data_IF_226559921672
#
_entry.id   IF_226559921672
#
_cell.length_a   1.000
_cell.length_b   1.000
_cell.length_c   1.000
_cell.angle_alpha   90.00
_cell.angle_beta   90.00
_cell.angle_gamma   90.00
#
_symmetry.space_group_name_H-M   'P 1'
#
loop_
_entity.id
_entity.type
_entity.pdbx_description
1 polymer ?
#
# COMPACT_ATOMS: atom_id res chain seq x y z
N UNK A 1 15.10 85.27 55.66
CA UNK A 1 14.91 85.14 54.31
C UNK A 1 16.18 85.15 53.77
N UNK A 2 16.31 84.59 52.61
CA UNK A 2 17.62 84.35 51.70
C UNK A 2 18.45 82.69 51.90
N UNK A 3 17.50 81.82 51.50
CA UNK A 3 17.85 80.93 50.36
C UNK A 3 19.62 80.45 50.13
N UNK A 4 19.37 79.06 50.72
CA UNK A 4 20.58 78.30 50.48
C UNK A 4 20.37 77.85 48.77
N UNK A 5 21.74 78.13 48.22
CA UNK A 5 22.06 77.31 46.98
C UNK A 5 22.74 75.69 46.99
N UNK A 6 22.19 75.08 47.35
CA UNK A 6 23.00 73.77 47.18
C UNK A 6 23.86 73.79 45.44
N UNK A 7 24.84 73.31 45.02
CA UNK A 7 25.24 72.84 43.93
C UNK A 7 24.64 71.71 42.97
N UNK A 8 24.45 71.64 42.12
CA UNK A 8 23.87 70.56 41.21
C UNK A 8 24.69 69.98 40.64
N UNK A 9 24.29 68.75 41.20
CA UNK A 9 24.90 67.13 40.56
C UNK A 9 24.58 67.29 39.46
N UNK A 10 25.89 66.66 38.33
CA UNK A 10 26.21 67.03 37.57
C UNK A 10 25.30 65.70 36.58
N UNK A 11 24.19 65.60 36.41
CA UNK A 11 23.46 64.27 35.45
C UNK A 11 24.05 63.66 34.77
N UNK A 12 25.00 62.40 34.58
CA UNK A 12 25.08 62.19 33.45
C UNK A 12 24.13 62.24 32.28
N UNK A 13 25.08 62.31 30.95
CA UNK A 13 24.32 62.65 29.24
C UNK A 13 23.19 61.43 29.06
N UNK A 14 22.27 61.27 29.23
CA UNK A 14 21.31 60.86 28.06
C UNK A 14 21.82 60.71 26.64
N UNK A 15 21.84 58.78 26.66
CA UNK A 15 21.95 58.60 25.37
C UNK A 15 21.04 59.26 24.19
N UNK A 16 21.53 59.72 22.98
CA UNK A 16 20.84 60.33 21.66
C UNK A 16 19.89 59.35 21.48
N UNK A 17 18.51 60.18 21.64
CA UNK A 17 16.97 59.44 21.68
C UNK A 17 17.69 58.89 19.44
N UNK A 18 17.90 59.32 18.91
CA UNK A 18 18.43 59.15 17.56
C UNK A 18 19.15 57.13 17.61
N UNK A 19 20.07 57.33 18.25
CA UNK A 19 20.94 56.20 18.59
C UNK A 19 19.97 54.74 18.94
N UNK A 20 18.59 55.18 20.10
CA UNK A 20 17.78 54.39 20.16
C UNK A 20 16.47 53.66 19.26
N UNK A 21 16.49 54.76 18.40
CA UNK A 21 15.49 54.79 16.96
C UNK A 21 16.25 53.93 15.93
N UNK A 22 17.68 54.00 15.65
CA UNK A 22 18.15 53.49 14.71
C UNK A 22 18.06 52.00 15.49
N UNK A 23 18.50 51.74 16.82
CA UNK A 23 18.65 50.09 16.87
C UNK A 23 17.07 49.20 16.96
N UNK A 24 15.73 50.29 16.83
CA UNK A 24 14.78 49.56 16.58
C UNK A 24 14.45 49.09 15.79
N UNK A 25 14.35 49.84 14.75
CA UNK A 25 14.49 49.54 12.76
C UNK A 25 14.85 48.46 12.32
N UNK A 26 16.33 48.47 12.58
CA UNK A 26 17.44 47.37 12.79
C UNK A 26 16.99 46.20 13.69
N UNK A 27 16.49 46.63 14.78
CA UNK A 27 16.24 45.11 15.06
C UNK A 27 14.98 44.07 14.92
N UNK A 28 14.24 45.27 13.90
CA UNK A 28 12.55 45.36 13.34
C UNK A 28 12.75 44.28 11.99
N UNK A 29 13.72 44.83 11.05
CA UNK A 29 13.89 44.55 9.88
C UNK A 29 14.79 42.70 10.23
N UNK A 30 15.51 42.80 10.58
CA UNK A 30 16.31 41.65 11.43
C UNK A 30 15.29 40.42 12.20
N UNK A 31 14.12 41.20 12.37
CA UNK A 31 13.36 40.42 13.34
C UNK A 31 12.24 39.48 12.04
N UNK A 32 11.91 40.73 10.90
CA UNK A 32 11.08 40.24 9.61
C UNK A 32 12.08 39.07 8.56
N UNK A 33 13.17 39.59 8.64
CA UNK A 33 14.11 38.82 7.71
C UNK A 33 14.41 37.11 8.72
N UNK A 34 14.30 37.04 9.76
CA UNK A 34 14.19 35.76 10.85
C UNK A 34 12.99 34.91 10.07
N UNK A 35 11.60 36.20 10.10
CA UNK A 35 10.86 35.02 9.83
C UNK A 35 10.88 34.84 8.55
N UNK A 36 11.01 35.81 7.85
CA UNK A 36 10.91 35.54 5.94
C UNK A 36 11.50 34.01 5.80
N UNK A 37 12.88 34.03 6.49
CA UNK A 37 13.77 32.73 6.71
C UNK A 37 12.47 31.75 6.63
N UNK A 38 12.10 31.61 8.04
CA UNK A 38 11.65 30.86 8.43
C UNK A 38 10.61 30.37 7.98
N UNK A 39 9.55 31.13 7.29
CA UNK A 39 8.28 31.01 6.02
C UNK A 39 9.24 30.70 5.17
N UNK A 40 10.38 30.44 4.46
CA UNK A 40 10.55 30.14 3.38
C UNK A 40 11.08 28.60 3.69
N UNK A 41 11.39 28.05 5.26
CA UNK A 41 12.04 26.99 5.44
C UNK A 41 10.38 26.09 5.92
N UNK A 42 9.51 26.75 6.35
CA UNK A 42 8.29 25.64 6.28
C UNK A 42 7.43 25.58 4.34
N UNK A 43 7.56 26.72 3.38
CA UNK A 43 7.14 26.11 2.32
C UNK A 43 8.23 25.43 1.71
N UNK A 44 9.78 25.19 1.78
CA UNK A 44 10.27 24.29 1.26
C UNK A 44 9.90 23.10 1.75
N UNK A 45 9.70 23.00 2.86
CA UNK A 45 9.25 21.61 3.59
C UNK A 45 7.97 20.95 3.40
N UNK A 46 7.32 22.14 3.14
CA UNK A 46 5.37 21.38 2.69
C UNK A 46 5.72 21.43 1.23
N UNK A 47 6.45 21.84 0.44
CA UNK A 47 6.53 21.56 -0.98
C UNK A 47 7.56 20.23 -0.96
N UNK A 48 8.04 19.46 -0.40
CA UNK A 48 9.07 18.43 -0.69
C UNK A 48 8.23 16.90 0.45
N UNK A 49 7.20 17.81 1.28
CA UNK A 49 6.30 16.65 1.76
C UNK A 49 5.07 16.48 0.50
N UNK A 50 4.88 17.56 0.22
CA UNK A 50 3.88 17.60 -0.89
C UNK A 50 4.19 16.11 -2.60
N UNK A 51 5.61 16.81 -2.59
CA UNK A 51 6.23 15.59 -4.07
C UNK A 51 6.44 14.62 -3.24
N UNK A 52 6.80 14.30 -2.46
CA UNK A 52 6.46 12.57 -1.71
C UNK A 52 4.97 12.06 -1.80
N UNK A 53 4.28 12.43 -1.16
CA UNK A 53 2.28 12.70 -0.91
C UNK A 53 1.89 12.31 -2.03
N UNK A 54 2.37 13.25 -3.06
CA UNK A 54 1.81 13.38 -4.19
C UNK A 54 2.41 12.57 -5.36
N UNK A 55 3.28 11.89 -5.21
CA UNK A 55 4.29 11.45 -5.90
C UNK A 55 3.84 9.94 -6.54
N UNK A 56 3.40 9.79 -7.87
CA UNK A 56 2.86 8.31 -8.48
C UNK A 56 2.79 7.20 -7.92
N UNK A 57 2.19 6.37 -7.89
CA UNK A 57 1.38 5.26 -7.41
C UNK A 57 -0.05 4.47 -8.13
N UNK A 58 0.95 3.41 -8.50
CA UNK A 58 -0.29 2.25 -9.33
C UNK A 58 -0.02 1.16 -9.10
N UNK A 59 -0.54 0.97 -8.04
CA UNK A 59 -0.31 -0.56 -7.56
C UNK A 59 -0.62 -1.58 -8.62
N UNK A 60 -1.23 -1.36 -9.42
CA UNK A 60 -1.48 -2.36 -10.57
C UNK A 60 -0.51 -2.47 -11.97
N UNK A 61 0.26 -1.40 -11.76
CA UNK A 61 1.78 -1.67 -12.82
C UNK A 61 2.93 -1.82 -11.45
N UNK A 62 2.30 -1.32 -10.33
CA UNK A 62 3.57 -1.41 -9.39
C UNK A 62 4.26 -0.18 -9.48
N UNK A 63 4.10 0.62 -10.42
CA UNK A 63 4.82 2.08 -10.53
C UNK A 63 4.75 2.79 -9.23
N UNK A 64 6.12 3.41 -8.77
CA UNK A 64 5.70 4.03 -7.24
C UNK A 64 5.50 3.12 -6.11
N UNK A 65 5.03 1.82 -6.04
CA UNK A 65 4.26 1.30 -5.14
C UNK A 65 5.41 0.25 -3.97
N UNK A 66 4.82 -0.27 -3.13
CA UNK A 66 5.68 -0.26 -2.07
C UNK A 66 7.01 -1.30 -1.81
N UNK A 67 8.05 -1.06 -1.00
CA UNK A 67 9.25 -1.30 -1.34
C UNK A 67 9.87 -1.75 -2.32
N UNK A 68 10.76 -2.20 -2.30
CA UNK A 68 11.95 -2.90 -3.75
C UNK A 68 11.11 -2.85 -5.01
N UNK A 69 11.76 -2.54 -5.84
CA UNK A 69 10.87 -2.78 -7.09
C UNK A 69 11.42 -3.00 -8.16
N UNK A 70 11.66 -3.81 -9.54
CA UNK A 70 12.93 -4.11 -10.84
C UNK A 70 11.05 -4.42 -11.45
N UNK A 71 11.78 -3.16 -12.87
CA UNK A 71 11.13 -2.85 -14.19
C UNK A 71 11.15 -4.51 -15.34
N UNK A 72 10.12 -4.80 -15.54
CA UNK A 72 10.10 -5.93 -15.58
C UNK A 72 8.99 -6.31 -17.39
N UNK A 73 9.06 -6.39 -18.21
CA UNK A 73 8.28 -6.09 -19.54
C UNK A 73 8.29 -7.32 -20.32
N UNK A 74 7.29 -7.83 -20.77
CA UNK A 74 6.65 -8.45 -21.34
C UNK A 74 5.69 -8.00 -22.19
N UNK A 75 5.63 -7.97 -23.69
CA UNK A 75 4.73 -6.86 -24.49
C UNK A 75 3.33 -7.53 -24.76
N UNK A 76 3.24 -8.90 -24.78
CA UNK A 76 1.89 -9.60 -25.05
C UNK A 76 1.85 -10.00 -23.88
N UNK A 77 1.64 -9.46 -22.56
CA UNK A 77 1.32 -9.61 -21.23
C UNK A 77 0.15 -8.51 -20.90
N UNK A 78 -0.96 -8.87 -20.14
CA UNK A 78 -1.94 -8.01 -20.00
C UNK A 78 -1.57 -6.38 -19.57
N UNK A 79 -0.28 -6.89 -18.91
CA UNK A 79 0.01 -5.47 -18.43
C UNK A 79 1.52 -5.66 -19.16
N UNK A 80 1.58 -4.97 -20.19
CA UNK A 80 3.10 -4.82 -21.08
C UNK A 80 4.34 -4.90 -20.24
N UNK A 81 3.84 -3.54 -19.29
CA UNK A 81 5.08 -2.74 -18.42
C UNK A 81 4.75 -3.03 -17.05
N UNK A 82 5.68 -3.60 -16.02
CA UNK A 82 5.48 -3.92 -14.77
C UNK A 82 6.93 -3.34 -14.02
N UNK A 83 6.27 -3.15 -12.65
CA UNK A 83 7.13 -2.86 -12.02
C UNK A 83 7.26 -3.55 -10.51
N UNK A 84 7.61 -5.09 -11.21
CA UNK A 84 7.40 -6.19 -10.02
C UNK A 84 8.57 -6.12 -8.60
N UNK A 85 8.00 -6.49 -7.59
CA UNK A 85 8.54 -6.72 -6.13
C UNK A 85 10.09 -7.19 -6.41
N UNK A 86 11.58 -6.93 -5.94
CA UNK A 86 12.33 -7.64 -6.53
C UNK A 86 12.14 -9.18 -5.68
N UNK A 87 12.29 -9.67 -4.52
CA UNK A 87 11.00 -10.74 -3.91
C UNK A 87 10.82 -11.92 -5.07
N UNK A 88 10.19 -11.52 -6.43
CA UNK A 88 9.90 -12.05 -7.79
C UNK A 88 11.10 -12.62 -8.44
N UNK A 89 12.33 -12.10 -8.44
CA UNK A 89 13.10 -11.60 -9.35
C UNK A 89 13.79 -13.49 -8.95
N UNK A 90 14.17 -14.13 -8.45
CA UNK A 90 14.79 -15.28 -7.92
C UNK A 90 13.60 -16.63 -8.79
N UNK A 91 12.10 -16.25 -8.56
CA UNK A 91 11.53 -17.27 -9.32
C UNK A 91 11.42 -17.91 -10.85
N UNK A 92 11.42 -19.36 -11.02
CA UNK A 92 11.57 -19.63 -11.77
C UNK A 92 10.81 -19.28 -12.91
N UNK A 93 9.75 -19.15 -12.92
CA UNK A 93 8.58 -18.71 -13.76
C UNK A 93 9.01 -17.15 -13.98
N UNK A 94 8.92 -16.37 -13.70
CA UNK A 94 9.49 -15.04 -13.53
C UNK A 94 10.89 -15.27 -14.95
N UNK A 95 11.56 -15.63 -14.12
CA UNK A 95 12.73 -15.71 -15.02
C UNK A 95 12.43 -16.53 -16.20
N UNK A 96 11.85 -17.06 -16.73
CA UNK A 96 11.85 -18.20 -17.77
C UNK A 96 10.90 -17.29 -18.71
N UNK A 97 9.69 -16.70 -18.05
CA UNK A 97 9.26 -15.83 -18.85
C UNK A 97 9.92 -14.36 -19.46
N UNK A 98 10.90 -13.54 -18.44
CA UNK A 98 11.92 -12.97 -19.04
C UNK A 98 12.76 -13.21 -20.06
N UNK A 99 13.16 -14.53 -20.13
CA UNK A 99 13.96 -15.32 -20.88
C UNK A 99 13.63 -15.31 -22.16
N UNK A 100 11.98 -15.73 -22.19
CA UNK A 100 11.37 -16.18 -23.43
C UNK A 100 11.24 -14.64 -24.19
N UNK A 101 10.80 -13.54 -23.44
CA UNK A 101 10.65 -12.33 -23.45
C UNK A 101 9.14 -12.14 -24.51
N UNK A 102 8.43 -13.13 -24.60
CA UNK A 102 7.01 -12.48 -24.61
C UNK A 102 6.23 -14.26 -23.90
N UNK A 103 4.78 -14.02 -23.98
CA UNK A 103 4.13 -15.23 -23.57
C UNK A 103 4.13 -15.80 -25.03
N UNK A 104 3.83 -15.71 -25.69
CA UNK A 104 4.00 -16.33 -27.38
C UNK A 104 4.81 -17.14 -26.97
N UNK A 105 6.05 -16.79 -27.01
CA UNK A 105 7.25 -17.59 -27.36
C UNK A 105 7.50 -18.37 -25.54
N UNK A 106 7.20 -18.23 -24.32
CA UNK A 106 7.17 -19.11 -23.65
C UNK A 106 6.69 -20.47 -23.68
N UNK A 107 5.06 -19.93 -24.17
CA UNK A 107 4.49 -21.23 -24.31
C UNK A 107 4.91 -22.12 -25.61
N UNK A 108 5.34 -21.42 -26.61
CA UNK A 108 6.30 -22.44 -27.50
C UNK A 108 7.02 -23.42 -27.03
N UNK A 109 7.78 -22.53 -26.29
CA UNK A 109 9.12 -23.09 -25.55
C UNK A 109 8.92 -24.35 -24.44
N UNK A 110 7.20 -24.37 -24.08
CA UNK A 110 6.67 -25.30 -23.12
C UNK A 110 6.11 -26.31 -24.32
N UNK A 111 6.33 -26.42 -25.42
CA UNK A 111 5.17 -27.18 -26.66
C UNK A 111 4.02 -27.02 -26.61
N UNK A 112 2.99 -26.20 -25.43
CA UNK A 112 1.73 -25.46 -25.43
C UNK A 112 1.25 -24.41 -26.62
N UNK A 113 -0.37 -25.18 -27.07
CA UNK A 113 -0.27 -24.13 -28.05
C UNK A 113 -0.78 -22.76 -27.55
N UNK A 114 -0.50 -21.94 -28.21
CA UNK A 114 -0.77 -20.35 -27.91
C UNK A 114 -2.19 -19.91 -27.96
N UNK A 115 -3.02 -20.54 -27.49
CA UNK A 115 -4.84 -20.24 -27.50
C UNK A 115 -4.75 -19.28 -26.14
N UNK A 116 -5.99 -18.45 -26.05
CA UNK A 116 -6.60 -17.37 -25.52
C UNK A 116 -6.80 -18.42 -23.74
N UNK A 117 -7.26 -19.37 -23.96
CA UNK A 117 -7.41 -20.32 -22.58
C UNK A 117 -5.74 -20.27 -22.04
N UNK A 118 -4.93 -20.78 -22.48
CA UNK A 118 -3.71 -21.48 -21.84
C UNK A 118 -2.81 -19.80 -21.75
N UNK A 119 -3.18 -18.81 -22.37
CA UNK A 119 -2.76 -17.43 -21.95
C UNK A 119 -3.37 -17.12 -20.25
N UNK A 120 -4.64 -17.09 -20.12
CA UNK A 120 -5.34 -16.84 -19.25
C UNK A 120 -5.32 -17.91 -17.86
N UNK A 121 -4.58 -19.18 -18.44
CA UNK A 121 -3.92 -19.58 -17.07
C UNK A 121 -2.86 -19.17 -16.80
N UNK A 122 -1.70 -18.55 -17.54
CA UNK A 122 -0.60 -18.17 -17.49
C UNK A 122 -0.40 -17.12 -16.47
N UNK A 123 -1.45 -16.41 -16.74
CA UNK A 123 -1.88 -14.86 -16.45
C UNK A 123 -2.77 -15.34 -14.91
N UNK A 124 -3.42 -16.27 -14.78
CA UNK A 124 -4.03 -16.56 -13.63
C UNK A 124 -2.80 -17.42 -12.52
N UNK A 125 -1.69 -17.85 -12.99
CA UNK A 125 -0.46 -18.08 -12.08
C UNK A 125 0.45 -17.34 -11.75
N UNK A 126 0.90 -15.98 -12.83
CA UNK A 126 1.93 -15.84 -12.88
C UNK A 126 1.03 -14.20 -11.78
N UNK A 127 -0.43 -14.12 -11.68
CA UNK A 127 -0.89 -12.96 -10.89
C UNK A 127 -1.23 -13.70 -9.62
N UNK A 128 -1.39 -14.71 -9.18
CA UNK A 128 -1.64 -15.54 -7.92
C UNK A 128 0.25 -15.64 -7.64
N UNK A 129 1.07 -15.77 -8.29
CA UNK A 129 2.67 -15.45 -7.74
C UNK A 129 2.48 -14.11 -6.87
N UNK A 130 2.38 -13.17 -7.85
CA UNK A 130 2.53 -11.69 -7.59
C UNK A 130 1.89 -11.46 -6.11
N UNK A 131 0.50 -11.61 -6.44
CA UNK A 131 -0.45 -11.52 -4.68
C UNK A 131 0.18 -12.19 -3.87
N UNK A 132 1.39 -13.37 -3.83
CA UNK A 132 2.16 -13.74 -2.67
C UNK A 132 3.47 -12.60 -2.53
N UNK A 133 3.78 -11.73 -3.17
CA UNK A 133 5.03 -10.90 -2.97
C UNK A 133 4.19 -9.38 -3.21
N UNK A 134 2.93 -9.13 -3.46
CA UNK A 134 2.86 -7.31 -3.85
C UNK A 134 1.21 -7.25 -3.03
N UNK A 135 1.84 -6.61 -1.58
CA UNK A 135 0.27 -6.95 -1.45
C UNK A 135 -0.44 -5.17 -1.30
N UNK A 136 0.05 -4.41 -2.36
CA UNK A 136 -0.78 -3.36 -2.75
C UNK A 136 -1.20 -4.22 -3.96
N UNK A 137 -1.02 -4.77 -4.77
CA UNK A 137 -1.37 -5.42 -6.45
C UNK A 137 -2.64 -6.19 -5.88
N UNK A 138 -2.54 -7.09 -4.95
CA UNK A 138 -3.31 -7.97 -4.40
C UNK A 138 -4.37 -7.06 -3.76
N UNK A 139 -4.65 -6.05 -3.33
CA UNK A 139 -5.59 -4.99 -2.89
C UNK A 139 -6.44 -4.22 -3.54
N UNK A 140 -5.74 -4.15 -4.98
CA UNK A 140 -5.81 -3.25 -6.10
C UNK A 140 -6.86 -4.11 -6.96
N UNK A 141 -6.28 -5.33 -7.37
CA UNK A 141 -7.01 -6.13 -8.16
C UNK A 141 -8.13 -7.19 -7.62
N UNK A 142 -8.06 -7.52 -6.17
CA UNK A 142 -8.87 -8.86 -5.84
C UNK A 142 -9.87 -8.21 -4.04
N UNK A 143 -9.36 -7.03 -3.72
CA UNK A 143 -9.89 -6.59 -2.45
C UNK A 143 -11.03 -5.75 -2.67
N UNK A 144 -12.21 -5.96 -2.27
CA UNK A 144 -13.53 -5.22 -2.89
C UNK A 144 -13.66 -4.93 -1.10
N UNK A 145 -14.01 -3.35 -0.91
CA UNK A 145 -13.98 -2.65 0.27
C UNK A 145 -15.79 -1.52 0.13
N UNK A 146 -16.48 -1.32 0.93
CA UNK A 146 -17.90 -0.57 1.35
C UNK A 146 -16.62 0.61 0.70
N UNK A 147 -17.62 1.77 -0.14
CA UNK A 147 -17.20 2.71 -0.73
C UNK A 147 -17.64 3.81 0.46
N UNK A 148 -16.56 5.02 0.98
CA UNK A 148 -16.97 5.85 1.60
C UNK A 148 -18.08 6.58 1.69
N UNK A 149 -18.54 6.99 0.13
CA UNK A 149 -19.32 8.03 -0.65
C UNK A 149 -20.97 6.90 -0.53
N UNK A 150 -21.56 7.49 0.68
CA UNK A 150 -23.01 6.61 0.68
C UNK A 150 -23.63 6.35 -0.09
N UNK A 151 -24.26 4.95 -1.21
CA UNK A 151 -25.17 5.03 -2.28
C UNK A 151 -24.09 4.44 -3.37
N UNK A 152 -22.42 4.56 -3.17
CA UNK A 152 -21.54 4.00 -4.44
C UNK A 152 -21.63 2.80 -4.14
N UNK A 153 -21.30 1.97 -5.14
CA UNK A 153 -20.93 0.66 -5.17
C UNK A 153 -19.50 0.16 -4.68
N UNK A 154 -19.59 -0.89 -4.04
CA UNK A 154 -18.24 -1.39 -3.28
C UNK A 154 -16.69 -1.41 -4.50
N UNK A 155 -15.54 -0.65 -3.94
CA UNK A 155 -14.68 -0.76 -4.71
C UNK A 155 -13.34 -1.37 -4.37
N UNK A 156 -12.60 -1.36 -4.99
CA UNK A 156 -11.11 -2.08 -5.08
C UNK A 156 -10.38 -1.10 -3.68
N UNK A 157 -9.75 -1.76 -3.43
CA UNK A 157 -9.22 -0.95 -2.08
C UNK A 157 -7.85 -0.38 -2.49
N UNK A 158 -7.54 0.77 -2.73
CA UNK A 158 -6.18 1.30 -3.19
C UNK A 158 -5.49 2.38 -1.82
N UNK A 159 -4.17 1.93 -1.64
CA UNK A 159 -3.63 2.97 -0.77
C UNK A 159 -3.42 3.81 -0.68
N UNK A 160 -3.79 4.77 0.31
CA UNK A 160 -3.59 6.20 -0.12
C UNK A 160 -2.10 6.39 0.68
N UNK A 161 -1.24 7.70 0.59
CA UNK A 161 0.04 8.00 1.50
C UNK A 161 0.21 7.51 2.46
N UNK A 162 -0.11 7.75 3.82
CA UNK A 162 -0.50 7.20 5.41
C UNK A 162 0.14 5.50 4.96
N UNK A 163 -1.27 5.21 4.47
CA UNK A 163 -1.58 3.62 4.36
C UNK A 163 -0.02 2.82 3.52
N UNK A 164 0.53 3.53 2.54
CA UNK A 164 1.74 3.10 1.93
C UNK A 164 2.73 3.15 2.89
N UNK A 165 3.07 3.82 3.48
CA UNK A 165 3.67 4.05 4.90
C UNK A 165 3.60 3.12 5.86
N UNK A 166 2.55 2.84 6.07
CA UNK A 166 2.12 1.81 7.12
C UNK A 166 2.31 0.05 6.63
N UNK A 167 2.35 -0.18 5.62
CA UNK A 167 2.66 -1.03 4.25
C UNK A 167 4.15 -1.72 4.42
N UNK A 168 4.52 0.20 4.06
CA UNK A 168 5.88 -0.53 4.25
C UNK A 168 6.62 -0.79 5.28
N UNK A 169 6.36 -0.65 6.54
CA UNK A 169 6.89 -0.65 7.75
C UNK A 169 6.19 -2.22 8.46
N UNK A 170 5.05 -2.89 7.76
CA UNK A 170 4.88 -4.03 7.63
C UNK A 170 5.50 -4.88 6.91
N UNK A 171 5.83 -4.37 5.82
CA UNK A 171 6.40 -5.42 4.98
C UNK A 171 8.20 -5.93 5.39
N UNK A 172 8.65 -4.39 5.65
CA UNK A 172 9.90 -4.56 6.19
C UNK A 172 9.95 -5.81 7.23
N UNK A 173 9.31 -5.82 8.45
CA UNK A 173 9.06 -6.68 9.22
C UNK A 173 9.23 -8.37 8.47
N UNK A 174 7.94 -8.41 7.62
CA UNK A 174 7.52 -9.45 7.24
C UNK A 174 8.81 -9.84 6.35
N UNK A 175 9.45 -9.56 5.91
CA UNK A 175 10.26 -10.12 4.64
C UNK A 175 11.50 -10.10 5.36
N UNK A 176 11.78 -9.13 6.51
CA UNK A 176 13.04 -9.57 7.42
C UNK A 176 12.78 -10.87 7.98
N UNK A 177 11.82 -11.72 7.62
CA UNK A 177 11.09 -12.63 8.64
C UNK A 177 10.95 -12.36 10.37
N UNK A 178 10.76 -11.43 11.01
CA UNK A 178 10.78 -10.96 11.82
C UNK A 178 9.00 -10.84 12.30
N UNK A 179 9.06 -11.16 13.81
CA UNK A 179 7.57 -10.55 13.94
C UNK A 179 7.25 -9.46 13.68
N UNK A 180 5.85 -9.25 13.21
CA UNK A 180 5.16 -8.43 12.89
C UNK A 180 4.85 -7.26 14.62
N UNK A 181 5.39 -6.20 15.04
CA UNK A 181 5.07 -5.64 16.14
C UNK A 181 5.24 -3.81 15.75
N UNK A 182 3.92 -3.71 15.56
CA UNK A 182 3.24 -1.75 15.75
C UNK A 182 2.78 -1.18 16.94
N UNK A 183 3.49 -0.11 17.40
CA UNK A 183 2.62 0.61 18.21
C UNK A 183 2.72 1.85 17.72
N UNK A 184 1.24 2.13 17.09
CA UNK A 184 0.97 3.37 16.43
C UNK A 184 0.45 4.61 17.12
N UNK A 185 0.90 5.66 16.90
CA UNK A 185 0.03 7.06 17.59
C UNK A 185 -0.33 7.73 15.95
N UNK A 186 -1.49 8.11 15.76
CA UNK A 186 -2.16 8.48 14.34
C UNK A 186 -3.05 9.34 14.51
N UNK A 187 -2.89 10.01 13.38
CA UNK A 187 -4.12 11.14 13.09
C UNK A 187 -5.53 10.32 12.87
N UNK A 188 -6.67 11.09 12.69
CA UNK A 188 -7.78 10.10 12.31
C UNK A 188 -8.42 10.02 11.15
N UNK A 189 -9.19 9.28 10.67
CA UNK A 189 -9.86 9.18 9.45
C UNK A 189 -9.14 8.55 8.39
N UNK A 190 -7.73 8.20 8.40
CA UNK A 190 -6.67 7.95 7.19
C UNK A 190 -7.05 6.63 6.64
N UNK A 191 -7.97 5.91 7.49
CA UNK A 191 -7.87 4.07 6.86
C UNK A 191 -7.41 3.29 7.56
N UNK A 192 -6.49 3.46 8.69
CA UNK A 192 -5.17 2.38 9.15
C UNK A 192 -6.34 1.39 9.70
N UNK A 193 -7.38 0.93 10.35
CA UNK A 193 -8.13 0.10 10.78
C UNK A 193 -8.74 -0.90 9.64
N UNK A 194 -8.95 -0.29 8.31
CA UNK A 194 -8.95 -1.24 7.00
C UNK A 194 -7.89 -1.84 6.57
N UNK A 195 -6.77 -1.23 6.63
CA UNK A 195 -5.46 -1.46 5.94
C UNK A 195 -5.12 -2.32 6.80
N UNK A 196 -4.92 -2.42 8.26
CA UNK A 196 -4.51 -3.95 9.11
C UNK A 196 -4.97 -4.60 9.07
N UNK A 197 -6.91 -4.50 8.96
CA UNK A 197 -7.52 -5.84 8.84
C UNK A 197 -6.97 -6.65 7.62
N UNK A 198 -7.23 -5.48 6.00
CA UNK A 198 -6.59 -6.43 5.03
C UNK A 198 -5.56 -7.12 4.79
N UNK A 199 -4.63 -6.46 5.39
CA UNK A 199 -2.86 -6.52 6.01
C UNK A 199 -3.16 -8.15 6.68
N UNK A 200 -3.94 -8.54 7.50
CA UNK A 200 -4.27 -9.54 8.05
C UNK A 200 -4.57 -10.76 7.24
N UNK A 201 -5.62 -10.45 6.35
CA UNK A 201 -6.29 -11.23 6.09
C UNK A 201 -5.48 -11.51 4.62
N UNK A 202 -4.79 -11.23 3.97
CA UNK A 202 -3.61 -11.35 3.14
C UNK A 202 -2.99 -12.00 4.00
N UNK A 203 -2.41 -12.24 4.82
CA UNK A 203 -1.55 -13.01 5.24
C UNK A 203 -2.24 -14.66 6.00
N UNK A 204 -3.36 -14.39 6.54
CA UNK A 204 -4.53 -15.53 6.51
C UNK A 204 -4.22 -16.21 5.32
N UNK A 205 -5.26 -15.54 3.83
CA UNK A 205 -5.90 -16.15 2.83
C UNK A 205 -4.83 -16.47 1.60
N UNK A 206 -3.49 -15.82 1.89
CA UNK A 206 -2.49 -16.12 1.09
C UNK A 206 -0.99 -16.44 1.60
N UNK A 207 -0.50 -15.62 2.53
CA UNK A 207 0.18 -16.75 2.93
C UNK A 207 0.04 -17.90 3.83
N UNK A 208 -0.70 -17.94 5.30
CA UNK A 208 -0.58 -18.92 6.12
C UNK A 208 -2.40 -19.24 6.78
N UNK A 209 -2.70 -20.13 5.68
CA UNK A 209 -4.40 -20.41 5.55
C UNK A 209 -4.84 -20.51 7.53
N UNK A 210 -4.01 -21.10 7.98
CA UNK A 210 -4.06 -21.69 9.53
C UNK A 210 -3.57 -20.57 10.70
N UNK A 211 -3.73 -19.14 10.75
CA UNK A 211 -3.44 -17.86 11.36
C UNK A 211 -4.88 -17.86 11.95
N UNK A 212 -4.87 -17.99 13.11
CA UNK A 212 -6.14 -17.20 13.74
C UNK A 212 -5.65 -16.02 14.50
N UNK A 213 -6.51 -15.14 14.50
CA UNK A 213 -6.27 -13.56 14.64
C UNK A 213 -7.71 -13.15 16.04
N UNK A 214 -7.07 -12.09 16.65
CA UNK A 214 -8.13 -11.43 17.86
C UNK A 214 -8.21 -10.59 17.67
N UNK A 215 -9.19 -9.66 17.22
CA UNK A 215 -9.21 -8.26 17.49
C UNK A 215 -10.04 -7.50 18.97
N UNK A 216 -9.05 -6.71 19.45
CA UNK A 216 -9.34 -6.50 21.03
C UNK A 216 -9.77 -4.66 20.99
N UNK A 217 -10.87 -4.37 21.12
CA UNK A 217 -11.17 -2.97 21.21
C UNK A 217 -11.81 -3.04 22.96
N UNK A 218 -11.82 -0.88 23.08
CA UNK A 218 -11.89 -1.07 24.35
C UNK A 218 -14.05 -1.51 24.20
N UNK A 219 -14.72 -1.33 23.48
CA UNK A 219 -15.97 -1.77 23.15
C UNK A 219 -16.28 -2.68 21.83
N UNK A 220 -17.29 -3.57 22.53
CA UNK A 220 -17.74 -4.83 21.02
C UNK A 220 -17.68 -4.00 20.27
N UNK A 221 -18.71 -2.76 19.91
CA UNK A 221 -19.12 -2.07 18.73
C UNK A 221 -17.91 -2.02 17.70
N UNK A 222 -17.08 -1.38 18.14
CA UNK A 222 -15.89 -1.21 17.94
C UNK A 222 -15.12 -2.58 17.03
N UNK A 223 -14.81 -3.77 17.77
CA UNK A 223 -14.62 -5.15 17.52
C UNK A 223 -15.45 -5.19 15.86
N UNK A 224 -16.82 -5.50 16.17
CA UNK A 224 -17.76 -6.02 15.52
C UNK A 224 -17.58 -4.94 13.95
N UNK A 225 -17.27 -4.01 14.20
CA UNK A 225 -17.15 -3.20 12.85
C UNK A 225 -15.64 -3.36 11.92
N UNK A 226 -14.82 -3.71 12.84
CA UNK A 226 -13.79 -4.54 12.12
C UNK A 226 -13.81 -5.69 11.11
N UNK A 227 -14.55 -6.68 12.45
CA UNK A 227 -14.82 -8.03 11.86
C UNK A 227 -16.08 -8.17 10.67
N UNK A 228 -16.64 -7.05 10.73
CA UNK A 228 -17.79 -6.58 9.45
C UNK A 228 -17.43 -6.55 8.07
N UNK A 229 -16.22 -5.95 8.10
CA UNK A 229 -14.89 -5.10 7.24
C UNK A 229 -14.59 -6.27 6.50
N UNK A 230 -14.14 -7.11 7.49
CA UNK A 230 -13.17 -8.07 7.00
C UNK A 230 -14.48 -9.29 5.96
N UNK A 231 -15.56 -9.75 6.87
CA UNK A 231 -16.07 -10.48 6.20
C UNK A 231 -17.26 -10.06 4.86
N UNK A 232 -16.76 -8.42 4.78
CA UNK A 232 -17.47 -8.40 3.53
C UNK A 232 -16.48 -8.26 2.01
N UNK A 233 -15.57 -8.70 2.61
CA UNK A 233 -14.07 -8.66 2.11
C UNK A 233 -14.06 -10.04 1.80
N UNK A 234 -14.12 -11.33 2.31
CA UNK A 234 -14.04 -12.55 2.00
C UNK A 234 -15.54 -12.41 1.38
N UNK A 235 -16.65 -12.00 1.50
CA UNK A 235 -17.51 -12.56 0.68
C UNK A 235 -17.83 -12.40 -0.99
N UNK A 236 -16.50 -11.12 -0.84
CA UNK A 236 -16.06 -10.54 -2.19
C UNK A 236 -15.18 -11.20 -3.16
N UNK A 237 -14.28 -11.89 -2.46
CA UNK A 237 -13.51 -12.57 -2.70
C UNK A 237 -13.10 -13.54 -3.61
N UNK A 238 -12.76 -14.08 -4.53
CA UNK A 238 -12.91 -14.90 -5.29
C UNK A 238 -12.47 -16.33 -4.98
N UNK A 239 -13.60 -17.25 -5.27
CA UNK A 239 -13.46 -18.35 -4.37
C UNK A 239 -12.41 -19.22 -4.92
N UNK A 240 -12.29 -19.34 -6.43
CA UNK A 240 -11.03 -20.20 -6.66
C UNK A 240 -9.50 -19.89 -5.93
N UNK A 241 -9.28 -18.69 -5.55
CA UNK A 241 -8.08 -18.15 -4.74
C UNK A 241 -7.78 -18.69 -3.69
N UNK A 242 -9.05 -19.36 -3.36
CA UNK A 242 -9.12 -20.47 -1.79
C UNK A 242 -8.65 -21.99 -2.01
N UNK A 243 -8.36 -22.25 -3.22
CA UNK A 243 -7.75 -23.39 -4.00
C UNK A 243 -6.61 -23.47 -4.69
N UNK A 244 -6.09 -24.58 -4.65
CA UNK A 244 -4.72 -24.67 -5.75
C UNK A 244 -5.05 -24.62 -7.01
N UNK A 245 -4.13 -23.65 -7.82
CA UNK A 245 -4.09 -23.63 -9.56
C UNK A 245 -4.57 -24.86 -10.08
N UNK A 246 -6.14 -25.24 -10.81
CA UNK A 246 -6.98 -26.13 -11.14
C UNK A 246 -7.08 -27.11 -10.19
N UNK A 247 -7.25 -27.15 -9.03
CA UNK A 247 -7.90 -27.39 -8.08
C UNK A 247 -9.77 -27.43 -8.57
N UNK A 248 -10.41 -28.71 -8.05
CA UNK A 248 -11.81 -28.11 -8.64
C UNK A 248 -12.59 -27.32 -7.18
N UNK A 249 -13.79 -26.47 -7.86
CA UNK A 249 -14.54 -25.96 -6.45
C UNK A 249 -15.34 -25.72 -6.42
N UNK A 250 -16.52 -25.67 -5.60
CA UNK A 250 -17.92 -25.59 -5.76
C UNK A 250 -18.40 -23.76 -5.99
N UNK A 251 -18.67 -23.61 -7.54
CA UNK A 251 -18.60 -21.54 -7.67
C UNK A 251 -19.70 -20.98 -6.28
N UNK A 252 -20.24 -22.07 -5.96
CA UNK A 252 -21.92 -21.63 -5.59
C UNK A 252 -21.41 -21.67 -3.43
N UNK A 253 -20.33 -22.03 -3.29
CA UNK A 253 -19.89 -22.68 -1.96
C UNK A 253 -19.39 -20.56 -1.45
N UNK A 254 -19.78 -20.71 0.23
CA UNK A 254 -19.75 -19.45 0.23
C UNK A 254 -18.07 -19.22 0.93
N UNK A 255 -17.48 -18.08 0.86
CA UNK A 255 -16.18 -18.42 1.25
C UNK A 255 -16.17 -18.24 3.22
N UNK A 256 -15.97 -19.57 3.72
CA UNK A 256 -16.45 -19.74 5.42
C UNK A 256 -14.91 -19.49 6.00
N UNK A 257 -14.04 -19.12 5.48
CA UNK A 257 -12.60 -18.82 6.17
C UNK A 257 -12.39 -17.60 7.16
N UNK A 258 -12.61 -17.88 8.37
CA UNK A 258 -12.09 -17.09 9.20
C UNK A 258 -14.22 -17.12 10.01
N UNK A 259 -14.97 -17.91 9.72
CA UNK A 259 -16.56 -17.86 10.30
C UNK A 259 -16.02 -18.84 11.78
N UNK A 260 -17.09 -19.10 12.59
CA UNK A 260 -17.43 -20.05 13.77
C UNK A 260 -16.91 -21.39 13.75
N UNK A 261 -17.27 -21.79 12.79
CA UNK A 261 -16.76 -23.33 12.22
C UNK A 261 -15.74 -23.54 12.13
N UNK A 262 -15.39 -24.87 12.73
CA UNK A 262 -13.52 -25.21 12.49
C UNK A 262 -13.98 -25.70 10.71
N UNK A 263 -12.82 -25.06 9.79
CA UNK A 263 -13.18 -25.62 8.57
C UNK A 263 -11.62 -26.84 8.39
N UNK A 264 -12.18 -27.88 8.22
CA UNK A 264 -11.41 -29.29 7.95
C UNK A 264 -10.58 -28.81 6.77
N UNK A 265 -9.81 -27.97 6.39
CA UNK A 265 -9.31 -28.08 5.45
C UNK A 265 -7.54 -28.43 5.18
N UNK A 266 -7.26 -29.62 5.11
CA UNK A 266 -6.02 -30.22 5.23
C UNK A 266 -5.36 -30.06 4.07
N UNK A 267 -5.29 -29.04 3.63
CA UNK A 267 -4.66 -29.06 2.05
C UNK A 267 -2.95 -27.99 2.21
N UNK A 268 -2.59 -27.35 3.18
CA UNK A 268 -1.44 -26.70 3.04
C UNK A 268 -0.46 -27.44 3.56
N UNK A 269 0.76 -28.67 3.00
CA UNK A 269 1.59 -29.38 3.43
C UNK A 269 2.58 -28.74 2.44
N UNK A 270 3.84 -28.01 2.74
CA UNK A 270 4.53 -28.00 1.91
C UNK A 270 4.80 -26.88 0.66
N UNK A 271 4.94 -25.56 1.02
CA UNK A 271 5.57 -25.30 -0.27
C UNK A 271 7.33 -25.18 -0.79
N UNK A 272 7.14 -26.58 -1.42
CA UNK A 272 8.52 -26.49 -2.42
C UNK A 272 7.89 -26.26 -3.61
N UNK A 273 8.90 -25.92 -4.41
CA UNK A 273 8.67 -25.14 -5.76
C UNK A 273 7.80 -25.67 -6.70
N UNK A 274 6.95 -25.38 -7.60
CA UNK A 274 5.96 -25.72 -8.42
C UNK A 274 6.73 -26.59 -9.45
N UNK A 275 7.20 -27.79 -9.58
CA UNK A 275 7.42 -28.51 -10.86
C UNK A 275 7.28 -27.83 -12.16
N UNK A 276 8.00 -27.91 -13.01
CA UNK A 276 7.41 -27.45 -14.25
C UNK A 276 6.05 -27.33 -14.95
N UNK A 277 5.32 -26.08 -14.75
CA UNK A 277 4.17 -26.37 -15.43
C UNK A 277 3.39 -27.51 -16.07
N UNK A 278 2.50 -28.33 -15.36
CA UNK A 278 1.15 -28.65 -15.78
C UNK A 278 0.02 -28.02 -15.70
N UNK A 279 0.28 -26.97 -16.55
CA UNK A 279 -1.30 -26.54 -17.11
C UNK A 279 -2.23 -27.20 -16.81
N UNK A 280 -3.59 -26.87 -15.49
CA UNK A 280 -4.51 -27.77 -15.53
C UNK A 280 -5.01 -27.76 -17.08
N UNK A 281 -6.19 -28.83 -16.79
CA UNK A 281 -6.94 -29.60 -18.47
C UNK A 281 -8.06 -28.47 -18.25
N UNK A 282 -8.69 -27.34 -17.98
CA UNK A 282 -9.73 -26.81 -18.14
C UNK A 282 -9.64 -24.96 -17.83
N UNK A 283 -10.46 -24.61 -18.55
CA UNK A 283 -10.15 -22.78 -18.84
C UNK A 283 -10.58 -22.58 -17.57
N UNK A 284 -10.69 -21.32 -16.75
CA UNK A 284 -10.88 -21.06 -16.09
C UNK A 284 -11.50 -19.35 -15.85
N UNK A 285 -12.58 -19.02 -15.96
CA UNK A 285 -13.06 -17.64 -16.56
C UNK A 285 -12.49 -16.63 -15.65
N UNK A 286 -11.59 -15.87 -15.94
CA UNK A 286 -10.99 -14.52 -15.10
C UNK A 286 -12.33 -13.49 -15.43
N UNK A 287 -12.23 -12.64 -14.24
CA UNK A 287 -13.11 -11.62 -14.45
C UNK A 287 -11.67 -10.21 -15.56
N UNK A 288 -12.48 -9.87 -16.51
CA UNK A 288 -12.02 -9.11 -17.56
C UNK A 288 -11.40 -7.64 -16.96
N UNK A 289 -10.66 -7.72 -16.17
CA UNK A 289 -9.63 -6.06 -15.72
C UNK A 289 -9.68 -5.67 -17.24
N UNK A 290 -10.77 -4.57 -17.11
CA UNK A 290 -11.16 -3.69 -17.84
C UNK A 290 -10.43 -2.35 -17.51
N UNK A 291 -8.87 -2.22 -18.14
CA UNK A 291 -8.33 -0.56 -17.87
C UNK A 291 -9.53 0.30 -18.35
N UNK A 292 -10.33 0.94 -17.87
CA UNK A 292 -10.74 2.05 -17.97
C UNK A 292 -9.87 3.10 -17.82
N UNK A 293 -9.80 3.76 -18.78
CA UNK A 293 -8.80 5.33 -18.70
C UNK A 293 -9.48 6.46 -17.77
N UNK A 294 -8.61 6.24 -16.65
CA UNK A 294 -9.13 7.72 -15.71
C UNK A 294 -8.58 8.79 -16.69
N UNK A 295 -9.06 9.60 -17.35
CA UNK A 295 -9.06 11.38 -18.04
C UNK A 295 -9.31 11.70 -16.15
N UNK A 296 -8.49 12.15 -16.04
CA UNK A 296 -8.65 13.49 -14.95
C UNK A 296 -9.67 14.53 -14.97
N UNK A 297 -10.64 14.76 -13.89
CA UNK A 297 -11.14 15.87 -14.47
C UNK A 297 -10.69 17.52 -13.77
N UNK A 298 -10.73 18.05 -14.86
CA UNK A 298 -10.17 19.51 -14.14
C UNK A 298 -10.32 20.30 -12.71
#
# INVERSE_FOLDING_TARGET
>A
MFIHRHPASTCKQGRPWKLFIESRETRRTKMTEIKLKEIKRMMDDNARRNAVMFAPFNPVTGEGSVGKRFRYQIPDYPIPLQFLPVAMKRNPLVKALAKAGSVSMYLKQLQVTDSPDNREQLVDVFSRLRCLHDFPYWCATLVYIKDKDPGMPDCLFRLNFPQRKFCAALEDMRTAGKPIRICMCKARQWGGSTETDLYMAWLQLVHRPSLNGIIVAHVNSASEKIKGMYRKMLDAYPINLLYKPGEAFDPNEKNSYGTETPITHNGYRNATAPSPLVLPSRPMRVARVTTRSLTSPK
#
